data_IF_481602980942
#
_entry.id   IF_481602980942
#
_cell.length_a   1.000
_cell.length_b   1.000
_cell.length_c   1.000
_cell.angle_alpha   90.00
_cell.angle_beta   90.00
_cell.angle_gamma   90.00
#
_symmetry.space_group_name_H-M   'P 1'
#
loop_
_entity.id
_entity.type
_entity.pdbx_description
1 polymer ?
#
# COMPACT_ATOMS: atom_id res chain seq x y z
N UNK A 1 -18.39 -5.00 -1.55
CA UNK A 1 -18.33 -3.58 -1.89
C UNK A 1 -17.26 -3.63 -3.57
N UNK A 2 -16.03 -4.25 -3.26
CA UNK A 2 -15.65 -4.58 -4.69
C UNK A 2 -16.24 -4.54 -6.06
N UNK A 3 -17.23 -5.28 -6.29
CA UNK A 3 -17.98 -4.78 -7.51
C UNK A 3 -18.59 -3.53 -7.57
N UNK A 4 -19.27 -2.79 -6.64
CA UNK A 4 -19.22 -1.64 -6.75
C UNK A 4 -18.30 -0.32 -7.03
N UNK A 5 -16.75 -0.62 -6.51
CA UNK A 5 -15.89 -0.23 -7.22
C UNK A 5 -15.58 -0.69 -8.31
N UNK A 6 -15.36 -1.65 -8.76
CA UNK A 6 -15.28 -2.23 -10.24
C UNK A 6 -16.38 -1.49 -11.48
N UNK A 7 -17.33 -1.66 -11.28
CA UNK A 7 -18.45 -1.17 -11.65
C UNK A 7 -18.21 0.79 -12.66
N UNK A 8 -17.91 1.07 -10.99
CA UNK A 8 -17.84 2.79 -11.52
C UNK A 8 -16.43 2.71 -12.46
N UNK A 9 -15.17 2.34 -12.10
CA UNK A 9 -13.67 1.91 -13.01
C UNK A 9 -14.32 1.95 -14.24
N UNK A 10 -15.25 0.87 -14.56
CA UNK A 10 -15.85 0.54 -15.73
C UNK A 10 -16.68 1.68 -16.40
N UNK A 11 -17.53 2.36 -15.91
CA UNK A 11 -17.74 3.45 -16.15
C UNK A 11 -17.20 4.63 -16.01
N UNK A 12 -15.66 4.35 -16.33
CA UNK A 12 -15.17 5.57 -16.62
C UNK A 12 -14.71 6.43 -15.54
N UNK A 13 -14.67 6.15 -13.90
CA UNK A 13 -13.93 6.93 -13.17
C UNK A 13 -12.59 6.28 -12.75
N UNK A 14 -12.09 6.43 -13.46
CA UNK A 14 -10.56 6.07 -12.57
C UNK A 14 -9.90 6.79 -11.79
N UNK A 15 -9.67 6.37 -10.67
CA UNK A 15 -9.14 7.74 -10.19
C UNK A 15 -8.58 6.79 -8.55
N UNK A 16 -7.09 7.61 -7.92
CA UNK A 16 -6.64 7.05 -7.16
C UNK A 16 -7.38 6.69 -5.91
N UNK A 17 -8.17 7.36 -5.61
CA UNK A 17 -9.21 7.19 -4.54
C UNK A 17 -9.52 5.80 -4.81
N UNK A 18 -10.34 5.67 -5.63
CA UNK A 18 -11.47 4.20 -6.28
C UNK A 18 -10.30 3.26 -6.37
N UNK A 19 -8.97 3.57 -7.11
CA UNK A 19 -8.21 2.07 -6.60
C UNK A 19 -7.97 1.79 -5.53
N UNK A 20 -7.80 2.93 -4.65
CA UNK A 20 -7.50 2.49 -3.33
C UNK A 20 -8.62 1.95 -2.72
N UNK A 21 -9.80 2.40 -2.75
CA UNK A 21 -11.09 1.54 -2.31
C UNK A 21 -11.17 0.00 -3.01
N UNK A 22 -10.46 -0.38 -4.24
CA UNK A 22 -10.20 -1.78 -4.78
C UNK A 22 -9.71 -2.12 -4.01
N UNK A 23 -8.22 -1.50 -3.93
CA UNK A 23 -7.34 -2.52 -3.38
C UNK A 23 -7.28 -2.65 -1.60
N UNK A 24 -7.89 -1.74 -1.13
CA UNK A 24 -8.54 -2.19 0.20
C UNK A 24 -9.50 -3.18 0.14
N UNK A 25 -10.75 -3.13 -0.48
CA UNK A 25 -11.72 -4.38 -0.28
C UNK A 25 -10.70 -5.37 -1.22
N UNK A 26 -10.00 -6.05 -1.56
CA UNK A 26 -9.48 -6.63 -2.44
C UNK A 26 -8.19 -7.46 -0.84
N UNK A 27 -7.98 -6.56 0.05
CA UNK A 27 -7.01 -7.34 1.11
C UNK A 27 -7.63 -7.84 1.78
N UNK A 28 -9.09 -7.33 1.77
CA UNK A 28 -9.92 -7.76 3.16
C UNK A 28 -10.65 -9.13 2.60
N UNK A 29 -10.44 -9.26 0.88
CA UNK A 29 -10.89 -10.99 0.30
C UNK A 29 -9.79 -11.64 0.43
N UNK A 30 -8.74 -11.23 1.09
CA UNK A 30 -7.66 -12.10 1.26
C UNK A 30 -6.69 -11.96 -0.35
N UNK A 31 -7.02 -11.30 -0.79
CA UNK A 31 -6.64 -11.43 -2.54
C UNK A 31 -5.39 -10.30 -2.36
N UNK A 32 -4.74 -10.54 -1.84
CA UNK A 32 -3.20 -9.32 -1.76
C UNK A 32 -2.41 -9.36 -3.05
N UNK A 33 -2.79 -10.13 -4.27
CA UNK A 33 -1.76 -9.66 -5.37
C UNK A 33 -2.95 -8.47 -6.19
N UNK A 34 -4.13 -8.60 -6.44
CA UNK A 34 -4.99 -7.59 -7.13
C UNK A 34 -5.07 -6.70 -6.16
N UNK A 35 -4.62 -6.70 -4.57
CA UNK A 35 -4.71 -5.11 -4.23
C UNK A 35 -3.59 -4.77 -4.26
N UNK A 36 -2.23 -5.22 -4.65
CA UNK A 36 -0.86 -4.52 -4.38
C UNK A 36 -1.15 -3.97 -6.46
N UNK A 37 -1.89 -4.81 -7.08
CA UNK A 37 -1.81 -4.13 -8.57
C UNK A 37 -2.84 -2.44 -8.36
N UNK A 38 -3.75 -2.91 -7.84
CA UNK A 38 -4.66 -1.63 -8.01
C UNK A 38 -4.07 -0.18 -6.51
N UNK A 39 -3.30 -0.99 -5.59
CA UNK A 39 -2.71 0.17 -5.10
C UNK A 39 -1.70 0.96 -5.22
N UNK A 40 -0.71 -0.31 -6.57
CA UNK A 40 0.04 0.61 -7.28
C UNK A 40 -0.05 1.32 -8.45
N UNK A 41 -1.15 1.25 -8.77
CA UNK A 41 -2.00 2.36 -9.80
C UNK A 41 -2.27 3.00 -8.99
N UNK A 42 -2.56 2.91 -8.02
CA UNK A 42 -3.22 4.63 -7.27
C UNK A 42 -2.33 5.65 -6.70
N UNK A 43 -0.92 4.84 -6.67
CA UNK A 43 0.52 5.53 -6.00
C UNK A 43 0.98 6.64 -7.43
N UNK A 44 1.02 5.73 -8.73
CA UNK A 44 0.90 6.44 -9.91
C UNK A 44 -0.02 7.80 -10.15
N UNK A 45 -1.02 7.19 -10.14
CA UNK A 45 -1.51 8.53 -10.24
C UNK A 45 -1.58 9.61 -9.13
N UNK A 46 -1.54 9.17 -7.74
CA UNK A 46 -1.45 10.27 -6.72
C UNK A 46 -0.18 10.01 -5.44
N UNK A 47 0.39 10.27 -6.36
CA UNK A 47 2.11 9.80 -5.68
C UNK A 47 1.98 10.58 -3.95
N UNK A 48 1.33 11.90 -4.08
CA UNK A 48 1.30 12.19 -3.07
C UNK A 48 0.16 11.11 -2.18
N UNK A 49 -0.39 10.05 -2.14
CA UNK A 49 -1.48 9.12 -1.53
C UNK A 49 -0.85 8.39 -0.81
N UNK A 50 -0.35 8.68 0.90
CA UNK A 50 0.30 8.19 1.57
C UNK A 50 -0.59 7.01 2.30
N UNK A 51 -2.00 6.96 2.45
CA UNK A 51 -2.15 5.86 2.82
C UNK A 51 -2.59 4.58 1.71
N UNK A 52 -2.71 5.02 0.57
CA UNK A 52 -2.09 4.12 -0.58
C UNK A 52 -0.73 3.44 -0.65
N UNK A 53 0.58 3.71 -0.31
CA UNK A 53 1.38 3.63 0.29
C UNK A 53 0.90 2.46 1.26
N UNK A 54 0.54 2.92 2.12
CA UNK A 54 0.27 2.20 3.61
C UNK A 54 0.01 0.69 3.32
N UNK A 55 -1.03 0.83 2.57
CA UNK A 55 -1.57 -0.79 2.33
C UNK A 55 -0.81 -1.55 1.03
N UNK A 56 -0.02 -0.90 0.43
CA UNK A 56 0.69 -1.11 -0.80
C UNK A 56 1.34 -2.43 -0.58
N UNK A 57 2.36 -1.69 0.59
CA UNK A 57 3.40 -2.39 1.06
C UNK A 57 2.62 -3.44 2.26
N UNK A 58 1.64 -3.23 3.13
CA UNK A 58 0.62 -4.77 3.44
C UNK A 58 0.49 -5.26 2.78
N UNK A 59 -0.25 -5.26 1.63
CA UNK A 59 -0.42 -5.81 0.48
C UNK A 59 0.75 -6.86 -0.12
N UNK A 60 1.93 -6.21 -0.33
CA UNK A 60 3.25 -6.75 -0.04
C UNK A 60 3.64 -7.72 0.90
N UNK A 61 3.75 -7.68 1.82
CA UNK A 61 4.08 -8.29 2.99
C UNK A 61 3.13 -9.36 3.00
N UNK A 62 1.87 -9.99 2.54
CA UNK A 62 0.76 -10.92 2.67
C UNK A 62 1.39 -11.78 1.19
N UNK A 63 1.76 -11.11 0.78
CA UNK A 63 2.57 -11.00 -1.00
C UNK A 63 3.78 -12.56 -0.44
N UNK A 64 4.94 -12.38 0.84
CA UNK A 64 5.46 -12.79 0.94
C UNK A 64 6.49 -12.47 0.52
N UNK A 65 6.56 -10.55 0.01
CA UNK A 65 7.30 -10.24 -0.49
C UNK A 65 7.95 -8.59 0.16
N UNK A 66 8.86 -9.11 1.16
CA UNK A 66 8.92 -8.24 2.03
C UNK A 66 9.80 -7.07 1.76
N UNK A 67 10.84 -7.53 0.95
CA UNK A 67 11.78 -6.52 -0.21
C UNK A 67 10.94 -5.33 -0.48
N UNK A 68 10.18 -5.44 -1.55
CA UNK A 68 8.77 -4.26 -2.22
C UNK A 68 7.80 -4.23 -0.99
N UNK A 69 7.74 -4.39 0.03
CA UNK A 69 7.27 -4.14 1.13
C UNK A 69 7.50 -3.44 2.11
N UNK A 70 8.82 -3.45 2.36
CA UNK A 70 10.10 -2.07 2.47
C UNK A 70 10.04 -1.09 1.58
N UNK A 71 10.22 -1.28 0.41
CA UNK A 71 10.55 0.25 -0.41
C UNK A 71 9.52 0.56 -0.88
N UNK A 72 8.04 0.19 -0.67
CA UNK A 72 6.91 0.63 -0.33
C UNK A 72 6.15 1.60 0.72
N UNK A 73 6.77 1.35 1.76
CA UNK A 73 6.35 2.01 2.79
C UNK A 73 7.65 3.19 3.75
N UNK A 74 9.07 2.92 2.50
CA UNK A 74 9.59 3.71 2.71
C UNK A 74 9.53 5.00 1.78
N UNK A 75 8.89 4.77 0.98
CA UNK A 75 8.74 5.65 -0.29
C UNK A 75 7.55 6.16 0.29
N UNK A 76 6.57 6.10 1.07
CA UNK A 76 5.05 6.48 1.37
C UNK A 76 5.33 7.13 2.89
N UNK A 77 6.49 6.73 3.59
CA UNK A 77 6.94 7.51 4.55
C UNK A 77 7.78 9.34 3.90
N UNK A 78 8.11 8.97 3.56
CA UNK A 78 8.46 10.39 2.74
C UNK A 78 7.78 11.28 2.39
N UNK A 79 6.78 10.16 1.58
CA UNK A 79 5.39 11.30 1.01
C UNK A 79 4.42 11.88 2.22
N UNK A 80 4.29 11.02 3.58
CA UNK A 80 3.85 10.86 4.63
C UNK A 80 4.02 12.71 5.50
N UNK A 81 5.49 12.49 5.28
CA UNK A 81 5.91 13.54 6.00
C UNK A 81 6.31 14.69 5.59
N UNK A 82 6.01 14.77 3.92
CA UNK A 82 5.78 16.22 3.07
C UNK A 82 4.57 16.09 3.04
N UNK A 83 3.82 15.46 3.46
CA UNK A 83 2.02 16.21 3.40
C UNK A 83 1.60 16.41 4.98
N UNK A 84 3.04 16.11 6.02
CA UNK A 84 2.14 16.36 7.17
C UNK A 84 1.40 15.37 8.05
N UNK A 85 1.57 14.10 7.40
CA UNK A 85 0.35 13.21 7.90
C UNK A 85 1.37 12.11 8.75
N UNK A 86 1.00 12.70 9.88
CA UNK A 86 2.31 12.10 11.28
C UNK A 86 1.55 10.53 11.42
N UNK A 87 0.58 10.34 10.89
CA UNK A 87 -0.35 9.00 11.44
C UNK A 87 0.18 8.39 10.75
N UNK A 88 0.17 8.35 9.23
CA UNK A 88 1.13 7.37 8.36
C UNK A 88 2.40 6.84 8.46
N UNK A 89 3.10 8.58 8.75
CA UNK A 89 4.22 7.93 8.97
C UNK A 89 4.39 7.38 10.25
N UNK A 90 3.62 7.05 11.52
CA UNK A 90 3.83 6.52 12.65
C UNK A 90 3.75 5.03 12.12
N UNK A 91 2.42 4.61 11.42
CA UNK A 91 1.82 3.09 11.18
C UNK A 91 3.27 2.34 10.25
N UNK A 92 4.03 3.31 9.35
CA UNK A 92 4.32 2.76 8.17
C UNK A 92 5.95 2.35 9.00
N UNK A 93 6.27 3.55 9.84
CA UNK A 93 7.48 3.20 10.56
C UNK A 93 7.45 2.10 11.59
N UNK A 94 6.31 1.37 12.29
CA UNK A 94 5.94 0.35 12.62
C UNK A 94 6.21 -0.72 12.18
N UNK A 95 5.16 -0.25 10.84
CA UNK A 95 5.15 -2.01 9.76
C UNK A 95 6.78 -2.55 9.44
N UNK A 96 7.81 -1.32 8.92
CA UNK A 96 9.29 -1.73 8.90
C UNK A 96 9.82 -2.12 9.54
N UNK A 97 9.89 -1.50 10.80
CA UNK A 97 10.37 -2.18 12.41
C UNK A 97 9.78 -3.73 12.33
N UNK A 98 8.53 -3.82 12.16
CA UNK A 98 7.84 -5.67 12.23
C UNK A 98 8.60 -6.08 11.15
N UNK A 99 8.95 -5.90 10.14
CA UNK A 99 9.66 -6.33 8.82
C UNK A 99 10.91 -6.74 9.28
N UNK A 100 11.20 -5.72 9.64
CA UNK A 100 12.85 -6.17 10.48
C UNK A 100 13.46 -7.17 11.06
N UNK A 101 12.04 -7.06 12.27
CA UNK A 101 11.93 -7.91 12.97
C UNK A 101 11.34 -9.42 12.89
N UNK A 102 10.32 -9.52 11.96
CA UNK A 102 10.35 -10.69 11.05
C UNK A 102 10.90 -11.05 10.23
N UNK A 103 12.14 -10.62 9.69
CA UNK A 103 13.40 -11.46 9.26
C UNK A 103 14.11 -12.10 10.18
N UNK A 104 14.32 -13.39 10.79
CA UNK A 104 15.47 -13.82 11.20
C UNK A 104 15.87 -14.42 10.19
N UNK A 105 17.60 -13.02 10.03
CA UNK A 105 18.69 -13.43 9.16
C UNK A 105 19.16 -13.34 7.80
N UNK A 106 18.99 -11.94 7.56
CA UNK A 106 19.79 -10.87 6.74
C UNK A 106 21.00 -9.98 7.77
N UNK A 107 22.19 -10.35 7.56
CA UNK A 107 22.86 -9.28 7.62
C UNK A 107 23.23 -7.79 6.70
N UNK A 108 23.09 -6.95 7.03
CA UNK A 108 23.53 -5.58 6.45
C UNK A 108 24.99 -5.99 5.73
N UNK A 109 24.74 -5.35 4.58
CA UNK A 109 25.86 -5.21 3.48
C UNK A 109 26.73 -4.60 4.98
#
# INVERSE_FOLDING_TARGET
MREKLEKMLAEGRDSALLRFGLGDACLKENDAEQAAVHLAHATVQQPGYSAAWKLLGKALQQLGRPDEAEAAWTTGLAVARKQGDLQAVKEMTVFVNRLHKAAPGQPAP
#
